data_IF_648732592229
#
_entry.id   IF_648732592229
#
_cell.length_a   1.000
_cell.length_b   1.000
_cell.length_c   1.000
_cell.angle_alpha   90.00
_cell.angle_beta   90.00
_cell.angle_gamma   90.00
#
_symmetry.space_group_name_H-M   'P 1'
#
loop_
_entity.id
_entity.type
_entity.pdbx_description
1 polymer ?
#
# COMPACT_ATOMS: atom_id res chain seq x y z
N UNK A 1 -10.47 -6.62 5.64
CA UNK A 1 -10.18 -5.74 4.53
C UNK A 1 -8.30 -5.91 4.59
N UNK A 2 -8.03 -5.35 3.51
CA UNK A 2 -6.59 -5.46 3.16
C UNK A 2 -6.28 -3.73 2.69
N UNK A 3 -5.10 -3.49 3.69
CA UNK A 3 -4.49 -2.00 3.70
C UNK A 3 -3.12 -2.03 2.53
N UNK A 4 -3.49 -1.10 2.01
CA UNK A 4 -1.89 -0.53 1.25
C UNK A 4 -1.52 0.93 1.41
N UNK A 5 -0.13 0.39 1.48
CA UNK A 5 0.33 1.97 1.19
C UNK A 5 1.83 2.31 0.73
N UNK A 6 1.88 3.05 0.18
CA UNK A 6 3.05 3.26 -0.53
C UNK A 6 3.99 4.44 0.43
N UNK A 7 3.70 4.89 1.30
CA UNK A 7 4.17 5.62 2.44
C UNK A 7 4.43 7.04 1.69
N UNK A 8 4.98 8.16 2.07
CA UNK A 8 4.91 9.82 1.42
C UNK A 8 6.30 9.94 0.42
N UNK A 9 7.08 9.09 -0.13
CA UNK A 9 8.16 9.14 -1.05
C UNK A 9 7.33 9.87 -2.13
N UNK A 10 8.37 10.43 -2.66
CA UNK A 10 7.72 11.12 -4.19
C UNK A 10 7.85 10.67 -5.15
N UNK A 11 8.37 9.40 -5.77
CA UNK A 11 9.05 8.23 -6.60
C UNK A 11 7.41 7.60 -6.83
N UNK A 12 6.47 7.99 -7.71
CA UNK A 12 5.61 6.84 -7.82
C UNK A 12 5.52 5.60 -7.42
N UNK A 13 4.38 4.67 -7.40
CA UNK A 13 4.66 3.26 -6.79
C UNK A 13 3.26 2.30 -7.45
N UNK A 14 3.16 2.92 -8.91
CA UNK A 14 2.03 2.90 -9.06
C UNK A 14 1.49 0.74 -9.54
N UNK A 15 3.09 0.89 -9.95
CA UNK A 15 2.74 -0.96 -10.14
C UNK A 15 2.07 -2.39 -8.74
N UNK A 16 2.38 -1.63 -7.86
CA UNK A 16 1.45 -1.88 -6.63
C UNK A 16 0.51 -2.01 -6.68
N UNK A 17 -0.03 -0.08 -6.86
CA UNK A 17 -1.34 -0.24 -7.13
C UNK A 17 -2.36 -0.71 -8.02
N UNK A 18 -1.96 -0.71 -9.28
CA UNK A 18 -2.49 -1.47 -10.53
C UNK A 18 -2.24 -2.81 -9.88
N UNK A 19 -1.28 -3.62 -9.22
CA UNK A 19 -1.29 -5.06 -9.16
C UNK A 19 -2.28 -5.35 -8.51
N UNK A 20 -3.20 -4.90 -6.92
CA UNK A 20 -3.84 -4.70 -6.40
C UNK A 20 -5.03 -4.85 -6.68
N UNK A 21 -5.43 -3.73 -7.72
CA UNK A 21 -6.73 -2.80 -8.56
C UNK A 21 -7.15 -4.57 -9.27
N UNK A 22 -5.97 -4.77 -10.26
CA UNK A 22 -5.82 -6.04 -11.25
C UNK A 22 -6.63 -7.61 -10.28
N UNK A 23 -6.12 -7.65 -8.96
CA UNK A 23 -6.31 -8.79 -7.87
C UNK A 23 -7.79 -8.81 -7.21
N UNK A 24 -8.37 -7.29 -7.33
CA UNK A 24 -9.46 -7.50 -6.84
C UNK A 24 -10.65 -7.32 -8.33
N UNK A 25 -10.08 -6.98 -9.24
CA UNK A 25 -11.27 -6.83 -10.07
C UNK A 25 -11.27 -8.41 -11.04
N UNK A 26 -9.99 -9.12 -11.00
CA UNK A 26 -10.04 -11.00 -11.16
C UNK A 26 -11.03 -11.50 -10.00
N UNK A 27 -11.52 -10.81 -9.09
CA UNK A 27 -12.28 -11.68 -8.12
C UNK A 27 -11.21 -12.65 -6.98
N UNK A 28 -9.66 -12.64 -7.15
CA UNK A 28 -8.75 -13.43 -6.08
C UNK A 28 -9.05 -12.45 -5.02
N UNK A 29 -8.60 -11.30 -4.66
CA UNK A 29 -9.22 -10.44 -4.08
C UNK A 29 -10.30 -9.83 -3.44
N UNK A 30 -11.63 -10.75 -2.29
CA UNK A 30 -12.91 -10.69 -2.20
C UNK A 30 -12.93 -9.54 -0.77
N UNK A 31 -12.07 -8.73 -0.31
CA UNK A 31 -12.30 -8.55 0.71
C UNK A 31 -11.95 -6.61 -0.09
N UNK A 32 -12.65 -5.47 1.03
CA UNK A 32 -12.51 -4.07 0.72
C UNK A 32 -11.42 -3.82 0.80
N UNK A 33 -10.48 -3.36 -0.10
CA UNK A 33 -9.13 -2.59 -0.23
C UNK A 33 -8.86 -1.19 -0.17
N UNK A 34 -8.04 -0.73 0.66
CA UNK A 34 -8.02 0.72 0.96
C UNK A 34 -6.95 0.77 0.98
N UNK A 35 -6.54 2.31 -0.04
CA UNK A 35 -4.97 2.20 -0.53
C UNK A 35 -4.42 3.82 -0.34
N UNK A 36 -3.42 3.98 0.15
CA UNK A 36 -2.78 5.16 0.30
C UNK A 36 -1.94 5.29 -0.43
N UNK A 37 -2.08 6.19 -1.53
CA UNK A 37 -1.38 6.02 -2.28
C UNK A 37 -0.40 7.58 -3.01
N UNK A 38 0.06 7.89 -1.91
CA UNK A 38 0.62 9.10 -1.64
C UNK A 38 1.30 9.76 -3.08
N UNK A 39 1.92 9.83 -3.60
CA UNK A 39 2.39 10.76 -4.84
C UNK A 39 2.67 9.37 -6.17
N UNK A 40 1.65 8.37 -6.03
CA UNK A 40 0.99 7.33 -7.14
C UNK A 40 0.26 7.80 -8.16
N UNK A 41 0.32 7.59 -9.28
CA UNK A 41 -0.79 8.37 -10.37
C UNK A 41 -1.82 7.68 -11.11
N UNK A 42 -1.60 6.11 -10.50
CA UNK A 42 -2.29 5.45 -11.15
C UNK A 42 -3.67 5.05 -9.88
N UNK A 43 -5.06 5.96 -10.80
CA UNK A 43 -6.56 5.45 -10.64
C UNK A 43 -6.71 4.37 -10.30
N UNK A 44 -6.95 3.61 -8.92
CA UNK A 44 -7.21 2.19 -9.11
C UNK A 44 -9.08 2.34 -9.30
N UNK A 45 -9.77 1.62 -9.88
CA UNK A 45 -11.38 1.45 -10.54
C UNK A 45 -11.97 0.87 -8.75
N UNK A 46 -11.55 -0.36 -8.72
CA UNK A 46 -11.66 -1.58 -7.45
C UNK A 46 -11.23 -0.95 -5.99
N UNK A 47 -10.62 -0.03 -5.95
CA UNK A 47 -10.14 0.25 -4.55
C UNK A 47 -10.73 1.40 -3.91
N UNK A 48 -10.67 1.82 -2.40
CA UNK A 48 -10.90 2.91 -1.99
C UNK A 48 -9.53 3.59 -2.00
N UNK A 49 -9.71 4.56 -2.68
CA UNK A 49 -8.41 5.71 -2.88
C UNK A 49 -8.11 6.69 -1.80
N UNK A 50 -6.79 7.10 -1.39
CA UNK A 50 -6.93 8.09 -0.66
C UNK A 50 -5.15 8.39 -0.75
N UNK A 51 -5.38 9.91 -1.20
CA UNK A 51 -3.72 10.37 -1.33
C UNK A 51 -2.68 10.36 -0.27
N UNK A 52 -3.35 10.84 0.95
CA UNK A 52 -2.49 11.28 2.13
C UNK A 52 -3.64 10.91 3.28
N UNK A 53 -3.23 10.64 4.34
CA UNK A 53 -4.08 9.95 5.51
C UNK A 53 -3.10 11.01 6.68
N UNK A 54 -4.25 11.61 7.21
CA UNK A 54 -4.02 11.39 9.07
C UNK A 54 -3.40 10.62 9.70
N UNK A 55 -2.47 10.88 10.30
CA UNK A 55 -2.24 9.80 11.68
C UNK A 55 -3.24 8.86 12.29
N UNK A 56 -4.58 9.66 12.58
CA UNK A 56 -5.36 9.19 12.58
C UNK A 56 -6.28 7.49 12.22
N UNK A 57 -6.22 8.48 10.95
CA UNK A 57 -6.69 7.48 9.54
C UNK A 57 -5.70 6.46 9.38
N UNK A 58 -4.36 6.66 9.47
CA UNK A 58 -3.53 5.38 9.25
C UNK A 58 -3.61 4.39 10.61
N UNK A 59 -3.61 5.13 11.71
CA UNK A 59 -3.57 4.16 13.00
C UNK A 59 -5.15 3.36 12.65
N UNK A 60 -5.97 3.66 12.60
CA UNK A 60 -7.51 2.75 12.14
C UNK A 60 -7.17 1.87 11.12
N UNK A 61 -6.44 2.12 9.84
CA UNK A 61 -6.45 1.64 8.90
C UNK A 61 -5.58 0.24 9.48
N UNK A 62 -4.36 0.78 9.19
CA UNK A 62 -3.39 0.00 10.45
C UNK A 62 -4.28 -1.35 11.60
N UNK A 63 -5.06 -0.79 12.53
CA UNK A 63 -5.59 -1.75 13.28
C UNK A 63 -6.98 -2.51 12.85
N UNK A 64 -7.25 -2.13 11.86
CA UNK A 64 -8.89 -2.59 10.93
C UNK A 64 -8.13 -4.00 9.80
N UNK A 65 -7.08 -3.55 9.41
CA UNK A 65 -6.13 -4.52 8.33
C UNK A 65 -6.41 -5.70 8.98
N UNK A 66 -6.48 -6.47 8.05
CA UNK A 66 -6.25 -8.15 8.23
C UNK A 66 -4.90 -8.71 7.85
N UNK A 67 -4.77 -7.96 6.54
CA UNK A 67 -3.02 -7.64 5.99
C UNK A 67 -2.98 -6.47 5.62
N UNK A 68 -1.70 -5.95 5.88
CA UNK A 68 -0.87 -4.81 5.48
C UNK A 68 0.11 -4.76 4.12
N UNK A 69 -0.41 -4.26 3.15
CA UNK A 69 0.88 -4.19 2.04
C UNK A 69 1.22 -3.00 1.90
N UNK A 70 2.85 -3.27 2.02
CA UNK A 70 3.14 -1.94 2.38
C UNK A 70 4.64 -2.04 1.37
N UNK A 71 5.35 -0.56 0.77
CA UNK A 71 6.65 -0.05 0.71
C UNK A 71 7.58 -0.85 1.66
N UNK A 72 9.05 -0.87 1.09
CA UNK A 72 9.94 -1.06 2.12
C UNK A 72 10.19 0.21 3.54
N UNK A 73 9.16 0.98 3.57
CA UNK A 73 9.59 1.65 4.45
C UNK A 73 9.82 1.07 5.80
N UNK A 74 10.63 1.35 6.74
CA UNK A 74 10.77 0.95 8.52
C UNK A 74 9.79 1.25 8.86
N UNK A 75 8.98 2.60 9.05
CA UNK A 75 7.81 2.91 9.94
C UNK A 75 6.44 2.12 9.72
N UNK A 76 6.27 1.78 8.13
CA UNK A 76 5.27 1.12 7.68
C UNK A 76 4.82 -0.16 8.29
N UNK A 77 5.86 -1.09 8.20
CA UNK A 77 6.50 -2.60 8.60
C UNK A 77 6.16 -2.86 10.32
N UNK A 78 7.23 -1.65 10.89
CA UNK A 78 6.87 -1.84 12.39
C UNK A 78 5.93 -1.51 13.20
N UNK A 79 4.76 -0.73 12.24
CA UNK A 79 3.63 -0.69 12.57
C UNK A 79 2.42 -1.68 12.59
N UNK A 80 3.06 -1.87 11.48
CA UNK A 80 2.11 -3.35 11.05
C UNK A 80 2.11 -4.13 12.22
N UNK A 81 3.71 -4.85 12.47
CA UNK A 81 3.91 -5.79 13.25
C UNK A 81 3.56 -4.84 14.55
N UNK A 82 3.38 -3.94 14.94
CA UNK A 82 3.18 -3.47 16.72
C UNK A 82 1.18 -3.58 16.67
N UNK A 83 0.53 -3.69 15.76
CA UNK A 83 -0.77 -4.17 15.83
C UNK A 83 -0.72 -5.75 15.90
N UNK A 84 -0.10 -6.78 15.51
CA UNK A 84 -0.34 -8.27 15.29
C UNK A 84 -0.20 -8.38 13.65
N UNK A 85 -0.19 -7.46 12.75
CA UNK A 85 -0.44 -7.90 11.28
C UNK A 85 0.89 -8.24 11.04
N UNK A 86 0.79 -9.37 9.52
CA UNK A 86 1.38 -9.61 8.80
C UNK A 86 1.81 -8.99 7.65
N UNK A 87 2.75 -8.04 7.75
CA UNK A 87 3.28 -7.19 6.43
C UNK A 87 3.64 -8.40 5.06
N UNK A 88 3.33 -7.86 4.02
CA UNK A 88 3.51 -7.89 2.87
C UNK A 88 4.14 -6.66 2.16
N UNK A 89 5.20 -6.96 2.42
CA UNK A 89 6.38 -5.92 1.94
C UNK A 89 7.15 -6.32 0.64
N UNK A 90 6.65 -5.46 -0.14
CA UNK A 90 7.17 -5.45 -1.85
C UNK A 90 8.07 -4.02 -2.63
N UNK A 91 9.63 -4.77 -2.49
CA UNK A 91 10.38 -3.84 -2.88
C UNK A 91 9.95 -3.06 -4.16
N UNK A 92 10.43 -1.39 -4.04
CA UNK A 92 10.42 -0.54 -5.63
C UNK A 92 11.67 -0.79 -5.91
N UNK A 93 11.85 -0.95 -7.44
CA UNK A 93 12.42 -1.75 -8.15
C UNK A 93 13.31 -0.25 -9.13
N UNK A 94 14.31 -0.33 -9.51
CA UNK A 94 15.10 0.84 -10.34
C UNK A 94 14.27 0.37 -11.43
N UNK A 95 14.48 -0.80 -12.29
CA UNK A 95 13.70 -1.44 -13.10
C UNK A 95 12.73 -0.78 -13.73
N UNK A 96 11.83 -0.36 -12.75
CA UNK A 96 10.70 0.04 -12.83
C UNK A 96 10.46 1.61 -12.38
N UNK A 97 11.45 2.30 -12.50
CA UNK A 97 11.57 3.77 -12.29
C UNK A 97 10.88 3.89 -10.44
N UNK A 98 11.28 3.50 -9.82
CA UNK A 98 10.04 2.98 -8.84
C UNK A 98 11.36 3.95 -7.46
N UNK A 99 12.67 3.92 -7.93
CA UNK A 99 13.39 4.26 -6.80
C UNK A 99 14.67 4.42 -7.93
N UNK A 100 15.38 5.59 -7.14
CA UNK A 100 17.04 5.63 -7.63
C UNK A 100 17.85 4.50 -7.56
N UNK A 101 17.71 3.59 -6.89
CA UNK A 101 18.55 2.12 -6.72
C UNK A 101 17.84 0.94 -6.11
N UNK A 102 18.31 -0.15 -5.83
CA UNK A 102 17.63 -1.23 -5.32
C UNK A 102 17.64 -1.58 -4.14
N UNK A 103 18.11 -0.66 -3.76
CA UNK A 103 18.55 -0.53 -1.87
C UNK A 103 17.64 -1.03 -0.73
#
# INVERSE_FOLDING_TARGET
>A
MIFVTVGTHEQPFNRLIEKVDELVASGEIKEKVVVQYGFSTYEAEHCEMHKMMSFDEMQKAFKNARIVITHGGPSSFVEALQYGKVPIVVPRQLDFNEHVNNH
#
